data_IF_395723357855
#
_entry.id   IF_395723357855
#
_cell.length_a   1.000
_cell.length_b   1.000
_cell.length_c   1.000
_cell.angle_alpha   90.00
_cell.angle_beta   90.00
_cell.angle_gamma   90.00
#
_symmetry.space_group_name_H-M   'P 1'
#
loop_
_entity.id
_entity.type
_entity.pdbx_description
1 polymer ?
#
# COMPACT_ATOMS: atom_id res chain seq x y z
N UNK A 1 31.92 11.16 30.94
CA UNK A 1 30.48 10.10 31.04
C UNK A 1 30.31 10.64 29.76
N UNK A 2 30.56 9.32 28.56
CA UNK A 2 30.08 9.07 26.86
C UNK A 2 29.01 8.10 27.03
N UNK A 3 27.83 8.27 26.54
CA UNK A 3 26.84 7.26 25.98
C UNK A 3 25.81 8.32 25.81
N UNK A 4 25.34 9.07 24.38
CA UNK A 4 25.60 7.64 23.36
C UNK A 4 23.66 7.21 22.91
N UNK A 5 22.80 8.09 22.26
CA UNK A 5 22.00 7.95 22.05
C UNK A 5 22.04 7.84 20.70
N UNK A 6 21.83 6.37 20.19
CA UNK A 6 21.66 6.54 18.99
C UNK A 6 20.53 6.74 18.22
N UNK A 7 20.45 7.41 17.34
CA UNK A 7 19.33 8.52 16.51
C UNK A 7 18.79 7.07 15.08
N UNK A 8 18.42 6.46 14.99
CA UNK A 8 18.16 5.53 14.16
C UNK A 8 17.76 6.55 12.61
N UNK A 9 18.53 6.30 11.76
CA UNK A 9 18.43 7.08 10.88
C UNK A 9 17.20 6.43 9.89
N UNK A 10 16.28 6.57 9.66
CA UNK A 10 15.09 6.08 8.68
C UNK A 10 15.15 6.59 7.87
N UNK A 11 15.93 5.90 6.74
CA UNK A 11 16.32 6.11 5.61
C UNK A 11 14.55 6.16 4.30
N UNK A 12 14.50 7.46 4.07
CA UNK A 12 13.27 8.13 3.13
C UNK A 12 13.83 7.75 1.51
N UNK A 13 12.75 6.97 1.14
CA UNK A 13 12.86 6.97 -0.25
C UNK A 13 12.71 8.17 -0.98
N UNK A 14 13.56 8.23 -1.84
CA UNK A 14 14.07 9.19 -2.95
C UNK A 14 13.00 9.04 -3.86
N UNK A 15 12.10 10.12 -4.29
CA UNK A 15 11.28 10.72 -5.20
C UNK A 15 12.21 11.22 -5.96
N UNK A 16 12.68 10.67 -7.19
CA UNK A 16 13.34 10.88 -8.50
C UNK A 16 12.14 12.23 -9.14
N UNK A 17 11.66 13.60 -9.15
CA UNK A 17 10.68 14.30 -10.16
C UNK A 17 10.91 14.21 -11.26
N UNK A 18 10.56 13.94 -12.42
CA UNK A 18 11.14 14.24 -13.60
C UNK A 18 10.79 15.86 -13.50
N UNK A 19 11.44 16.63 -13.85
CA UNK A 19 11.49 17.93 -14.60
C UNK A 19 11.89 18.08 -15.61
N UNK A 20 11.47 18.21 -16.73
CA UNK A 20 12.02 18.55 -18.28
C UNK A 20 12.48 19.98 -18.01
N UNK A 21 13.35 20.63 -18.37
CA UNK A 21 14.23 21.83 -19.36
C UNK A 21 15.74 22.04 -18.76
N UNK A 22 15.80 22.29 -19.52
CA UNK A 22 17.47 22.35 -20.52
C UNK A 22 18.40 21.41 -20.66
N UNK A 23 19.11 21.57 -22.47
CA UNK A 23 19.93 20.32 -22.61
C UNK A 23 21.52 20.76 -21.91
N UNK A 24 21.79 20.41 -20.83
CA UNK A 24 22.68 20.44 -20.07
C UNK A 24 22.96 19.43 -20.55
N UNK A 25 24.69 18.72 -20.99
CA UNK A 25 25.12 17.63 -21.24
C UNK A 25 25.51 16.95 -19.99
N UNK A 26 24.58 16.73 -19.19
CA UNK A 26 24.51 15.73 -17.76
C UNK A 26 24.72 14.41 -18.55
N UNK A 27 25.96 13.68 -18.39
CA UNK A 27 25.73 12.22 -18.67
C UNK A 27 25.05 11.26 -17.34
N UNK A 28 24.00 11.80 -17.38
CA UNK A 28 23.06 11.12 -16.13
C UNK A 28 23.01 10.10 -15.96
N UNK A 29 23.16 9.01 -14.88
CA UNK A 29 22.56 7.45 -14.82
C UNK A 29 21.34 7.37 -15.67
N UNK A 30 21.87 6.09 -16.50
CA UNK A 30 20.67 5.72 -17.04
C UNK A 30 20.45 4.07 -16.85
N UNK A 31 19.72 3.72 -16.19
CA UNK A 31 19.02 2.40 -16.25
C UNK A 31 18.14 1.50 -17.11
N UNK A 32 19.05 0.43 -18.06
CA UNK A 32 18.61 -0.23 -18.48
C UNK A 32 17.60 -1.08 -18.98
N UNK A 33 17.08 -0.76 -17.32
CA UNK A 33 15.26 -1.76 -17.54
C UNK A 33 14.27 -0.37 -16.65
N UNK A 34 14.66 1.07 -17.19
CA UNK A 34 13.91 1.76 -16.53
C UNK A 34 12.61 1.25 -16.89
N UNK A 35 11.88 1.29 -18.42
CA UNK A 35 11.01 0.80 -18.48
C UNK A 35 9.65 -0.11 -17.71
N UNK A 36 11.09 -1.26 -17.31
CA UNK A 36 10.01 -2.11 -16.84
C UNK A 36 10.21 -2.00 -14.92
N UNK A 37 10.95 -1.08 -14.89
CA UNK A 37 11.01 -0.70 -13.52
C UNK A 37 9.35 0.46 -12.93
N UNK A 38 9.59 1.13 -14.29
CA UNK A 38 7.64 1.93 -14.31
C UNK A 38 6.74 1.18 -14.77
N UNK A 39 6.99 0.19 -15.02
CA UNK A 39 5.48 -1.06 -15.26
C UNK A 39 5.42 -1.48 -14.61
N UNK A 40 6.50 -1.91 -13.44
CA UNK A 40 6.03 -3.37 -11.89
C UNK A 40 5.70 -2.01 -11.46
N UNK A 41 6.14 -0.66 -10.69
CA UNK A 41 5.40 0.38 -10.04
C UNK A 41 4.11 0.83 -10.13
N UNK A 42 3.66 0.81 -11.45
CA UNK A 42 2.43 1.22 -12.34
C UNK A 42 1.28 -0.33 -11.70
N UNK A 43 1.84 -1.96 -11.68
CA UNK A 43 1.09 -2.47 -10.89
C UNK A 43 1.12 -2.70 -9.65
N UNK A 44 2.46 -2.39 -9.05
CA UNK A 44 2.21 -1.93 -7.73
C UNK A 44 1.25 -0.99 -7.43
N UNK A 45 1.07 0.02 -7.82
CA UNK A 45 0.37 0.92 -7.40
C UNK A 45 -0.99 1.11 -8.11
N UNK A 46 -1.30 -0.48 -8.60
CA UNK A 46 -3.15 -0.79 -9.11
C UNK A 46 -3.30 -1.28 -7.98
N UNK A 47 -2.32 -2.17 -7.99
CA UNK A 47 -2.70 -3.48 -6.44
C UNK A 47 -3.40 -2.65 -5.31
N UNK A 48 -2.36 -1.48 -5.09
CA UNK A 48 -2.89 -0.47 -3.74
C UNK A 48 -4.22 -0.08 -3.63
N UNK A 49 -4.72 0.51 -5.02
CA UNK A 49 -5.75 0.99 -5.31
C UNK A 49 -6.48 -0.17 -5.42
N UNK A 50 -6.66 -1.09 -5.71
CA UNK A 50 -7.29 -2.14 -5.87
C UNK A 50 -7.74 -3.14 -4.80
N UNK A 51 -6.91 -3.17 -3.56
CA UNK A 51 -7.07 -3.79 -2.81
C UNK A 51 -7.95 -2.53 -1.71
N UNK A 52 -7.21 -1.19 -1.81
CA UNK A 52 -8.11 -0.37 -1.11
C UNK A 52 -9.76 -0.17 -1.22
N UNK A 53 -9.76 -0.22 -2.75
CA UNK A 53 -11.45 -0.79 -2.78
C UNK A 53 -12.12 -1.94 -2.15
N UNK A 54 -11.42 -2.48 -2.42
CA UNK A 54 -11.86 -4.55 -1.78
C UNK A 54 -12.15 -3.98 -0.33
N UNK A 55 -11.00 -3.28 0.44
CA UNK A 55 -11.39 -2.99 2.09
C UNK A 55 -12.40 -1.82 2.35
N UNK A 56 -12.81 -0.92 1.32
CA UNK A 56 -13.68 -0.05 2.22
C UNK A 56 -15.08 -0.72 1.44
N UNK A 57 -15.13 -1.61 0.15
CA UNK A 57 -16.20 -2.61 0.45
C UNK A 57 -16.52 -3.77 1.50
N UNK A 58 -15.78 -4.38 1.71
CA UNK A 58 -15.64 -4.92 3.33
C UNK A 58 -16.56 -4.02 4.85
N UNK A 59 -15.57 -3.11 4.57
CA UNK A 59 -15.80 -2.20 6.01
C UNK A 59 -17.58 -1.82 5.77
N UNK A 60 -17.66 -1.36 4.37
CA UNK A 60 -19.49 -1.02 4.20
C UNK A 60 -19.87 -2.27 4.43
N UNK A 61 -19.81 -3.43 4.13
CA UNK A 61 -20.31 -4.93 4.15
C UNK A 61 -20.46 -4.93 5.49
N UNK A 62 -19.54 -4.92 6.34
CA UNK A 62 -19.59 -5.13 7.83
C UNK A 62 -20.49 -4.14 8.74
N UNK A 63 -20.52 -2.60 8.46
CA UNK A 63 -21.33 -1.53 9.00
C UNK A 63 -22.23 -2.05 8.89
N UNK A 64 -23.00 -2.22 7.45
CA UNK A 64 -24.59 -2.60 7.19
C UNK A 64 -24.79 -4.23 8.36
N UNK A 65 -23.78 -5.02 7.99
CA UNK A 65 -24.36 -6.15 9.33
C UNK A 65 -24.52 -5.95 10.42
N UNK A 66 -23.80 -4.79 11.50
CA UNK A 66 -23.58 -4.34 12.21
C UNK A 66 -25.40 -3.39 12.80
N UNK A 67 -25.69 -2.62 11.39
CA UNK A 67 -26.84 -1.78 11.58
C UNK A 67 -28.42 -2.94 11.57
N UNK A 68 -27.79 -4.19 10.40
CA UNK A 68 -28.95 -4.84 11.11
C UNK A 68 -28.96 -5.97 11.95
N UNK A 69 -27.58 -6.64 13.01
CA UNK A 69 -27.61 -7.45 13.92
C UNK A 69 -28.09 -6.32 14.98
N UNK A 70 -27.92 -4.77 15.44
CA UNK A 70 -28.32 -3.62 15.96
C UNK A 70 -30.17 -3.73 15.93
N UNK A 71 -30.78 -3.56 14.59
CA UNK A 71 -32.01 -3.96 14.60
C UNK A 71 -32.77 -4.78 14.49
N UNK A 72 -32.24 -6.10 14.69
CA UNK A 72 -32.63 -7.30 15.51
C UNK A 72 -32.65 -6.76 16.71
N UNK A 73 -31.86 -6.77 17.11
CA UNK A 73 -31.55 -6.87 18.64
C UNK A 73 -32.65 -5.81 19.42
N UNK A 74 -32.96 -4.51 19.28
CA UNK A 74 -33.43 -3.86 19.37
C UNK A 74 -35.05 -4.49 19.39
N UNK A 75 -35.68 -4.72 17.65
CA UNK A 75 -36.94 -5.47 17.70
C UNK A 75 -37.32 -6.79 18.51
N UNK A 76 -36.28 -7.29 19.12
CA UNK A 76 -35.87 -8.35 20.19
C UNK A 76 -36.64 -8.01 21.37
N UNK A 77 -35.91 -6.84 22.15
CA UNK A 77 -36.37 -6.00 23.30
C UNK A 77 -37.36 -5.61 23.53
N UNK A 78 -37.67 -5.14 22.43
CA UNK A 78 -39.57 -4.39 21.67
C UNK A 78 -40.56 -5.11 22.36
N UNK A 79 -40.07 -6.94 21.21
CA UNK A 79 -40.98 -7.70 21.56
C UNK A 79 -41.52 -8.11 23.22
N UNK A 80 -39.93 -7.96 23.66
CA UNK A 80 -39.78 -9.03 25.09
C UNK A 80 -40.46 -7.88 26.23
N UNK A 81 -40.27 -6.22 25.92
CA UNK A 81 -41.22 -5.59 26.61
C UNK A 81 -42.75 -5.37 26.13
N UNK A 82 -42.91 -5.88 24.86
CA UNK A 82 -44.25 -5.63 24.66
C UNK A 82 -45.19 -6.99 25.21
N UNK A 83 -44.26 -7.86 25.35
CA UNK A 83 -45.24 -9.45 25.92
C UNK A 83 -45.26 -9.85 27.64
N UNK A 84 -44.33 -8.09 28.19
CA UNK A 84 -44.31 -7.95 30.02
C UNK A 84 -45.70 -6.99 30.18
N UNK A 85 -46.42 -6.84 28.86
CA UNK A 85 -47.41 -5.62 28.84
C UNK A 85 -48.89 -6.36 28.32
N UNK A 86 -49.82 -5.58 28.01
CA UNK A 86 -50.39 -6.13 27.35
C UNK A 86 -50.89 -5.99 25.88
N UNK A 87 -49.54 -6.39 24.91
CA UNK A 87 -49.27 -6.38 23.23
C UNK A 87 -50.60 -7.63 22.67
N UNK A 88 -51.25 -7.26 21.77
CA UNK A 88 -52.00 -8.24 21.28
C UNK A 88 -51.65 -9.00 20.31
N UNK A 89 -52.57 -10.24 20.05
CA UNK A 89 -51.74 -11.22 18.92
C UNK A 89 -51.34 -10.57 17.95
N UNK A 90 -52.10 -9.57 16.94
CA UNK A 90 -51.63 -8.73 15.54
C UNK A 90 -49.69 -8.29 15.62
N UNK A 91 -50.47 -7.48 17.03
CA UNK A 91 -48.92 -7.56 17.24
C UNK A 91 -47.44 -8.38 17.58
N UNK A 92 -47.87 -8.86 18.54
CA UNK A 92 -46.98 -10.35 18.21
C UNK A 92 -46.69 -11.37 16.87
N UNK A 93 -47.45 -11.33 16.35
CA UNK A 93 -47.40 -11.86 14.83
C UNK A 93 -46.76 -10.88 13.99
N UNK A 94 -46.87 -9.50 13.97
CA UNK A 94 -46.11 -8.43 12.74
C UNK A 94 -44.33 -8.59 13.87
N UNK A 95 -44.01 -8.65 15.17
CA UNK A 95 -42.98 -8.63 15.29
C UNK A 95 -42.18 -9.88 14.93
N UNK A 96 -42.97 -11.04 14.61
CA UNK A 96 -42.55 -12.45 14.80
C UNK A 96 -41.95 -12.31 13.31
N UNK A 97 -42.86 -11.64 12.42
CA UNK A 97 -42.45 -11.82 10.76
C UNK A 97 -41.35 -11.07 10.82
N UNK A 98 -41.31 -9.55 11.16
CA UNK A 98 -39.92 -8.26 11.28
C UNK A 98 -38.58 -9.50 11.74
N UNK A 99 -38.81 -9.90 12.59
CA UNK A 99 -37.69 -10.55 13.38
C UNK A 99 -36.82 -11.60 12.00
N UNK A 100 -37.99 -12.64 11.70
CA UNK A 100 -37.76 -13.48 10.88
C UNK A 100 -37.33 -13.09 9.63
N UNK A 101 -37.51 -12.07 8.73
CA UNK A 101 -37.45 -11.41 8.33
C UNK A 101 -35.84 -10.73 7.85
N UNK A 102 -35.25 -10.26 9.50
CA UNK A 102 -34.20 -9.82 9.64
C UNK A 102 -32.85 -10.90 10.28
N UNK A 103 -33.67 -11.80 10.21
CA UNK A 103 -32.72 -13.21 10.73
C UNK A 103 -32.38 -13.55 8.85
N UNK A 104 -32.77 -13.37 8.08
CA UNK A 104 -32.74 -13.76 6.55
C UNK A 104 -31.72 -13.04 6.38
N UNK A 105 -31.91 -11.54 6.33
CA UNK A 105 -31.31 -9.97 6.09
C UNK A 105 -29.66 -10.63 6.69
N UNK A 106 -29.62 -10.73 7.89
CA UNK A 106 -28.48 -10.73 8.53
C UNK A 106 -27.96 -12.13 7.63
N UNK A 107 -28.58 -13.56 7.71
CA UNK A 107 -27.80 -14.30 7.22
C UNK A 107 -26.92 -14.45 5.74
N UNK A 108 -28.32 -13.13 4.62
CA UNK A 108 -27.33 -12.92 3.34
C UNK A 108 -26.45 -11.89 3.64
N UNK A 109 -26.35 -11.36 4.61
CA UNK A 109 -25.64 -10.11 4.86
C UNK A 109 -24.03 -10.33 5.42
N UNK A 110 -24.17 -11.12 5.94
CA UNK A 110 -22.65 -12.39 6.88
C UNK A 110 -21.99 -13.20 5.44
N UNK A 111 -23.11 -13.80 4.59
CA UNK A 111 -22.51 -14.15 3.09
C UNK A 111 -21.83 -13.49 2.34
N UNK A 112 -22.52 -11.78 2.47
CA UNK A 112 -21.73 -10.81 1.39
C UNK A 112 -20.50 -10.57 2.29
N UNK A 113 -20.74 -10.15 3.37
CA UNK A 113 -19.11 -10.17 4.37
C UNK A 113 -17.99 -11.27 3.84
N UNK A 114 -18.16 -12.25 4.10
CA UNK A 114 -17.62 -13.81 3.80
C UNK A 114 -16.96 -13.25 2.44
N UNK A 115 -17.44 -13.02 1.25
CA UNK A 115 -17.64 -12.97 0.15
C UNK A 115 -16.17 -11.62 -0.36
N UNK A 116 -16.89 -10.61 0.84
CA UNK A 116 -15.79 -9.57 0.27
C UNK A 116 -14.45 -10.19 0.82
N UNK A 117 -14.12 -10.51 2.49
CA UNK A 117 -13.17 -10.89 2.81
C UNK A 117 -12.32 -11.68 2.03
N UNK A 118 -12.76 -12.66 1.40
CA UNK A 118 -12.47 -13.76 0.55
C UNK A 118 -11.46 -12.21 -1.13
N UNK A 119 -12.56 -11.64 -1.13
CA UNK A 119 -11.44 -10.46 -2.43
C UNK A 119 -11.05 -9.64 -1.80
N UNK A 120 -11.11 -9.40 -0.50
CA UNK A 120 -9.67 -8.43 0.14
C UNK A 120 -8.82 -9.60 0.04
N UNK A 121 -9.17 -10.08 0.79
CA UNK A 121 -7.48 -10.97 0.66
C UNK A 121 -6.78 -11.36 -0.08
N UNK A 122 -7.64 -12.01 -1.86
CA UNK A 122 -7.14 -11.76 -3.09
C UNK A 122 -6.28 -10.87 -3.14
N UNK A 123 -6.86 -9.52 -3.06
CA UNK A 123 -6.30 -8.53 -3.70
C UNK A 123 -5.28 -8.45 -2.60
N UNK A 124 -4.94 -8.41 -1.67
CA UNK A 124 -4.07 -8.23 -0.32
C UNK A 124 -2.85 -9.16 -1.32
N UNK A 125 -2.94 -10.30 -1.27
CA UNK A 125 -2.10 -11.47 -1.41
C UNK A 125 -1.54 -10.72 -3.23
N UNK A 126 -1.96 -10.29 -4.13
CA UNK A 126 -1.42 -9.25 -5.34
C UNK A 126 -0.85 -8.73 -5.05
N UNK A 127 -1.37 -7.58 -4.38
CA UNK A 127 -0.34 -6.16 -3.53
C UNK A 127 0.97 -7.06 -3.53
N UNK A 128 1.22 -8.13 -2.52
CA UNK A 128 2.27 -8.39 -1.98
C UNK A 128 3.52 -8.71 -3.01
N UNK A 129 2.22 -9.78 -4.02
CA UNK A 129 3.54 -10.36 -5.36
C UNK A 129 4.22 -9.05 -6.46
N UNK A 130 2.88 -8.38 -6.47
CA UNK A 130 3.71 -6.74 -7.18
C UNK A 130 4.33 -6.11 -6.29
N UNK A 131 4.51 -5.76 -5.37
CA UNK A 131 5.39 -5.28 -4.03
C UNK A 131 6.39 -5.67 -4.49
N UNK A 132 6.62 -7.51 -4.10
CA UNK A 132 8.05 -8.34 -4.21
C UNK A 132 8.87 -7.84 -5.17
N UNK A 133 7.78 -8.17 -6.77
CA UNK A 133 8.67 -8.18 -8.12
C UNK A 133 8.98 -6.15 -8.38
N UNK A 134 7.97 -5.47 -7.84
CA UNK A 134 8.72 -4.22 -8.17
C UNK A 134 10.57 -4.41 -6.89
N UNK A 135 10.22 -4.24 -5.72
CA UNK A 135 11.42 -4.70 -4.96
C UNK A 135 12.72 -5.18 -5.38
N UNK A 136 12.07 -6.23 -6.31
CA UNK A 136 13.54 -6.51 -6.98
C UNK A 136 14.28 -5.67 -8.16
N UNK A 137 13.09 -5.88 -8.97
CA UNK A 137 14.02 -4.90 -9.80
C UNK A 137 14.78 -3.26 -9.33
N UNK A 138 14.17 -2.63 -8.25
CA UNK A 138 14.30 -1.60 -8.02
C UNK A 138 15.84 -2.15 -7.22
N UNK A 139 16.28 -2.93 -6.46
CA UNK A 139 17.39 -3.77 -6.00
C UNK A 139 18.22 -3.63 -7.15
N UNK A 140 18.19 -3.78 -7.95
CA UNK A 140 19.35 -4.50 -9.61
C UNK A 140 19.54 -2.60 -10.15
N UNK A 141 18.28 -2.03 -9.62
CA UNK A 141 18.53 -0.06 -10.23
C UNK A 141 19.80 0.17 -8.89
N UNK A 142 19.44 -0.16 -7.84
CA UNK A 142 20.07 0.40 -6.88
C UNK A 142 21.65 -0.01 -7.05
N UNK A 143 22.07 -1.30 -7.37
CA UNK A 143 23.45 -1.71 -7.20
C UNK A 143 24.24 -1.37 -8.91
N UNK A 144 23.02 -1.34 -10.06
CA UNK A 144 23.53 -0.82 -10.74
C UNK A 144 23.87 0.49 -10.57
N UNK A 145 22.99 1.72 -9.87
CA UNK A 145 23.13 3.05 -9.53
C UNK A 145 24.90 2.86 -8.72
N UNK A 146 25.03 2.29 -7.53
CA UNK A 146 26.73 2.22 -6.67
C UNK A 146 27.67 2.22 -7.90
N UNK A 147 27.32 0.94 -8.84
CA UNK A 147 28.55 0.85 -9.92
C UNK A 147 28.68 1.99 -11.01
N UNK A 148 27.85 2.56 -11.50
CA UNK A 148 28.31 3.42 -12.04
C UNK A 148 28.82 4.73 -11.27
N UNK A 149 28.14 5.23 -10.09
CA UNK A 149 28.95 6.01 -9.08
C UNK A 149 30.26 5.83 -8.41
N UNK A 150 30.83 4.14 -8.41
CA UNK A 150 32.05 4.06 -8.51
C UNK A 150 32.86 3.94 -9.32
N UNK A 151 32.64 3.83 -10.48
CA UNK A 151 33.00 4.09 -12.03
C UNK A 151 33.71 5.49 -12.20
N UNK A 152 32.23 6.17 -11.70
CA UNK A 152 32.45 7.63 -11.97
C UNK A 152 33.60 8.35 -11.17
N UNK A 153 34.03 7.87 -9.95
CA UNK A 153 34.81 8.34 -9.11
C UNK A 153 35.91 7.79 -9.38
N UNK A 154 36.36 6.63 -9.88
CA UNK A 154 37.43 6.19 -10.48
C UNK A 154 38.02 7.35 -11.87
N UNK A 155 37.36 7.85 -12.60
CA UNK A 155 37.61 8.12 -13.48
C UNK A 155 38.00 9.62 -13.23
N UNK A 156 37.36 10.35 -12.30
CA UNK A 156 37.62 11.61 -11.74
C UNK A 156 39.12 11.71 -10.71
N UNK A 157 39.04 10.38 -10.26
CA UNK A 157 40.55 10.35 -9.40
C UNK A 157 41.53 10.39 -10.49
N UNK A 158 41.40 9.57 -11.33
CA UNK A 158 42.49 9.24 -12.71
C UNK A 158 42.97 10.26 -13.40
N UNK A 159 42.16 11.38 -13.54
CA UNK A 159 41.67 12.87 -14.31
C UNK A 159 42.74 13.56 -13.05
N UNK A 160 42.38 13.52 -11.76
CA UNK A 160 42.96 14.65 -11.02
C UNK A 160 44.10 14.34 -10.75
N UNK A 161 44.68 13.08 -10.45
CA UNK A 161 46.49 12.63 -10.85
C UNK A 161 47.06 12.46 -11.89
N UNK A 162 46.41 12.70 -13.39
CA UNK A 162 46.92 13.11 -14.39
C UNK A 162 47.47 14.49 -14.81
N UNK A 163 46.10 15.58 -13.85
CA UNK A 163 46.69 17.19 -14.24
C UNK A 163 47.61 17.27 -12.87
N UNK A 164 47.70 16.50 -11.78
CA UNK A 164 49.05 16.91 -10.60
C UNK A 164 50.37 16.44 -11.25
N UNK A 165 50.46 14.96 -11.81
CA UNK A 165 51.43 14.90 -12.92
C UNK A 165 51.90 15.66 -14.07
N UNK A 166 51.17 16.35 -14.71
CA UNK A 166 51.49 17.30 -15.38
C UNK A 166 52.21 19.49 -15.34
N UNK A 167 51.27 19.18 -13.94
CA UNK A 167 52.01 20.30 -13.25
C UNK A 167 52.85 20.26 -12.48
N UNK A 168 53.74 18.94 -11.98
CA UNK A 168 54.47 19.32 -11.32
C UNK A 168 56.04 19.17 -12.86
N UNK A 169 55.81 18.16 -13.67
CA UNK A 169 56.69 18.61 -14.80
C UNK A 169 57.06 19.70 -15.53
N UNK A 170 56.00 20.66 -15.67
CA UNK A 170 56.82 22.02 -15.55
C UNK A 170 57.56 22.63 -14.83
N UNK A 171 57.54 22.70 -13.55
CA UNK A 171 58.71 23.01 -12.42
C UNK A 171 60.22 22.45 -12.43
N UNK A 172 59.93 21.71 -13.29
CA UNK A 172 61.36 21.61 -13.21
C UNK A 172 62.06 21.59 -15.08
N UNK A 173 62.00 22.97 -15.15
CA UNK A 173 62.40 23.16 -16.10
C UNK A 173 63.29 24.28 -16.40
#
# INVERSE_FOLDING_TARGET
MSSGASSEEEAKPIKWLNTKSEPSFTMGFKFRYQSLLSYREHLKEKAEIEFGSAQRKLQKARQDLDIYENRHHKARISLEQGLMSRMTSEEMGAYSDYLNGMKRKIASQKQEVARREKVAADKRKNLLERTKEYRIIEKVMEKDHQTWKHQLSLVEQKRVDEMSVTRHGRSYH
#
